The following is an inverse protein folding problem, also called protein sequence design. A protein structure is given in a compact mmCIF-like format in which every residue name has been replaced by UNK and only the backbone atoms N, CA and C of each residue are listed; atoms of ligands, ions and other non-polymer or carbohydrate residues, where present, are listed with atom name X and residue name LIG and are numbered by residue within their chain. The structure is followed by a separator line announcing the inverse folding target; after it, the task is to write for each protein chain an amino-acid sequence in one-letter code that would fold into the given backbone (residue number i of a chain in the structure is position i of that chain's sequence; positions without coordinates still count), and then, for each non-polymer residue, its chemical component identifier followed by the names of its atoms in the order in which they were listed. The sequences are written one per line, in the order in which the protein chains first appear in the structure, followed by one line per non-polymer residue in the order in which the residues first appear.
data_IF_822647552135
#
_entry.id   IF_822647552135
#
_cell.length_a   1.000
_cell.length_b   1.000
_cell.length_c   1.000
_cell.angle_alpha   90.00
_cell.angle_beta   90.00
_cell.angle_gamma   90.00
#
_symmetry.space_group_name_H-M   'P 1'
#
loop_
_entity.id
_entity.type
_entity.pdbx_description
1 polymer ?
#
# COMPACT_ATOMS: atom_id res chain seq x y z
N UNK A 1 -19.78 3.47 7.92
CA UNK A 1 -19.21 3.60 6.85
C UNK A 1 -17.71 3.53 6.99
N UNK A 2 -16.60 1.96 6.81
CA UNK A 2 -16.05 1.12 7.77
C UNK A 2 -14.25 2.18 7.21
N UNK A 3 -14.38 3.45 6.81
CA UNK A 3 -13.11 4.32 6.45
C UNK A 3 -12.70 5.39 7.38
N UNK A 4 -13.92 5.88 8.21
CA UNK A 4 -13.36 6.96 9.19
C UNK A 4 -15.07 6.94 10.10
N UNK A 5 -14.13 6.98 11.47
CA UNK A 5 -15.23 7.52 12.34
C UNK A 5 -15.64 8.64 12.28
N UNK A 6 -16.98 8.41 11.60
CA UNK A 6 -17.83 9.79 11.61
C UNK A 6 -19.40 9.11 11.34
N UNK A 7 -20.04 10.00 11.81
CA UNK A 7 -21.85 9.46 11.43
C UNK A 7 -21.63 9.22 10.26
N UNK A 8 -22.46 8.57 9.27
CA UNK A 8 -22.95 8.23 8.08
C UNK A 8 -24.19 8.81 7.77
N UNK A 9 -24.01 10.23 7.21
CA UNK A 9 -25.18 10.99 7.52
C UNK A 9 -26.52 10.47 5.99
N UNK A 10 -25.67 9.36 5.93
CA UNK A 10 -27.15 8.70 4.55
C UNK A 10 -27.58 7.66 5.63
N UNK A 11 -27.47 7.40 6.86
CA UNK A 11 -28.09 6.57 7.16
C UNK A 11 -29.28 6.74 7.50
N UNK A 12 -30.24 5.88 7.51
CA UNK A 12 -31.89 6.98 7.80
C UNK A 12 -31.87 7.69 6.81
N UNK A 13 -31.04 8.06 5.26
CA UNK A 13 -31.76 9.18 4.51
C UNK A 13 -32.06 8.03 3.08
N UNK A 14 -33.40 8.28 2.38
CA UNK A 14 -33.52 8.39 1.18
C UNK A 14 -32.31 8.94 0.46
N UNK A 15 -31.55 7.82 -0.44
CA UNK A 15 -30.88 7.99 -1.72
C UNK A 15 -30.80 7.51 -2.93
N UNK A 16 -32.05 8.87 -3.22
CA UNK A 16 -32.70 8.75 -4.68
C UNK A 16 -33.80 8.24 -4.27
N UNK A 17 -34.18 6.78 -5.21
CA UNK A 17 -35.80 6.61 -4.43
C UNK A 17 -35.75 4.87 -3.95
N UNK A 18 -34.66 4.85 -3.27
CA UNK A 18 -33.73 3.71 -2.83
C UNK A 18 -33.46 3.83 -0.82
N UNK A 19 -34.04 3.69 -0.14
CA UNK A 19 -34.04 4.03 0.74
C UNK A 19 -31.75 3.06 1.39
N UNK A 20 -31.29 3.73 2.07
CA UNK A 20 -29.99 3.02 2.01
C UNK A 20 -29.92 2.00 3.46
N UNK A 21 -30.39 0.98 3.53
CA UNK A 21 -30.30 0.08 4.66
C UNK A 21 -28.96 -0.60 4.58
N UNK A 22 -28.37 -0.77 6.04
CA UNK A 22 -27.32 -1.40 6.31
C UNK A 22 -27.55 -2.88 6.96
N UNK A 23 -28.52 -3.19 6.62
CA UNK A 23 -29.33 -4.29 7.38
C UNK A 23 -28.90 -4.20 9.38
N UNK A 24 -29.63 -5.26 9.13
CA UNK A 24 -29.47 -5.65 11.17
C UNK A 24 -28.39 -5.41 11.64
N UNK A 25 -27.73 -4.63 12.34
CA UNK A 25 -26.72 -4.50 13.66
C UNK A 25 -26.39 -5.77 14.18
N UNK A 26 -25.57 -6.76 14.11
CA UNK A 26 -25.17 -7.77 15.06
C UNK A 26 -25.16 -6.89 16.45
N UNK A 27 -24.99 -7.82 17.01
CA UNK A 27 -24.26 -7.63 18.84
C UNK A 27 -22.95 -8.40 18.56
N UNK A 28 -22.20 -7.63 19.41
CA UNK A 28 -20.54 -8.17 19.77
C UNK A 28 -20.81 -9.78 19.97
N UNK A 29 -20.94 -10.38 20.37
CA UNK A 29 -21.29 -11.79 20.71
C UNK A 29 -21.19 -12.71 19.42
N UNK A 30 -22.43 -12.64 19.01
CA UNK A 30 -22.85 -12.90 17.72
C UNK A 30 -21.64 -12.56 16.77
N UNK A 31 -21.30 -11.56 16.85
CA UNK A 31 -20.27 -11.19 15.70
C UNK A 31 -18.79 -11.73 16.16
N UNK A 32 -18.62 -11.66 17.16
CA UNK A 32 -17.21 -12.12 17.50
C UNK A 32 -17.40 -13.89 17.44
N UNK A 33 -18.42 -14.26 17.71
CA UNK A 33 -18.66 -15.96 17.52
C UNK A 33 -18.40 -16.32 16.58
N UNK A 34 -19.50 -15.22 15.45
CA UNK A 34 -19.33 -16.12 13.78
C UNK A 34 -17.76 -15.60 13.41
N UNK A 35 -17.36 -15.04 13.72
CA UNK A 35 -15.17 -14.99 13.45
C UNK A 35 -15.08 -16.07 13.72
N UNK A 36 -14.88 -16.18 15.03
CA UNK A 36 -14.05 -17.40 15.76
C UNK A 36 -14.46 -18.70 15.29
N UNK A 37 -15.65 -19.14 14.70
CA UNK A 37 -16.56 -19.88 13.86
C UNK A 37 -15.90 -19.98 12.53
N UNK A 38 -15.57 -19.26 11.62
CA UNK A 38 -14.77 -19.34 10.29
C UNK A 38 -13.48 -19.45 10.41
N UNK A 39 -12.60 -19.23 11.30
CA UNK A 39 -11.43 -19.17 11.58
C UNK A 39 -11.05 -20.52 11.87
N UNK A 40 -11.70 -20.90 12.86
CA UNK A 40 -12.01 -22.74 13.24
C UNK A 40 -12.14 -23.51 11.90
N UNK A 41 -13.32 -23.05 11.33
CA UNK A 41 -13.29 -23.54 9.96
C UNK A 41 -12.46 -23.68 8.80
N UNK A 42 -11.54 -22.74 8.91
CA UNK A 42 -10.40 -22.64 8.04
C UNK A 42 -9.18 -23.27 8.56
N UNK A 43 -9.04 -23.48 9.75
CA UNK A 43 -7.77 -24.19 10.12
C UNK A 43 -8.03 -25.46 9.88
N UNK A 44 -9.39 -26.19 10.07
CA UNK A 44 -9.77 -27.47 9.99
C UNK A 44 -9.47 -27.69 8.77
N UNK A 45 -10.12 -27.14 7.53
CA UNK A 45 -9.68 -27.21 6.71
C UNK A 45 -8.59 -27.69 5.83
N UNK A 46 -7.29 -27.32 6.36
CA UNK A 46 -5.83 -27.17 6.29
C UNK A 46 -5.58 -28.39 6.86
N UNK A 47 -6.03 -29.36 7.36
CA UNK A 47 -5.54 -30.50 8.15
C UNK A 47 -6.06 -31.61 7.48
N UNK A 48 -6.84 -31.28 6.46
CA UNK A 48 -7.51 -32.03 5.72
C UNK A 48 -6.55 -32.14 4.57
N UNK A 49 -6.46 -30.92 4.12
CA UNK A 49 -5.46 -31.08 2.86
C UNK A 49 -4.16 -31.46 3.81
N UNK A 50 -3.82 -31.50 4.47
CA UNK A 50 -2.24 -31.83 4.58
C UNK A 50 -1.97 -33.48 4.48
N UNK A 51 -3.44 -34.21 5.01
CA UNK A 51 -3.20 -35.75 5.17
C UNK A 51 -3.67 -36.23 3.57
N UNK A 52 -4.12 -35.68 2.89
CA UNK A 52 -4.75 -35.78 1.35
C UNK A 52 -2.81 -36.24 0.50
N UNK A 53 -1.85 -35.40 0.83
CA UNK A 53 -0.63 -35.29 0.50
C UNK A 53 0.39 -35.63 1.69
N UNK A 54 0.49 -36.93 1.75
CA UNK A 54 1.65 -37.42 2.97
C UNK A 54 2.72 -36.71 2.86
N UNK A 55 2.85 -35.22 2.53
CA UNK A 55 4.49 -34.99 2.78
C UNK A 55 4.85 -34.50 4.24
N UNK A 56 6.02 -35.05 3.96
CA UNK A 56 7.20 -35.03 5.16
C UNK A 56 6.68 -34.08 6.77
N UNK A 57 7.40 -34.44 7.72
CA UNK A 57 7.27 -34.31 8.89
C UNK A 57 7.37 -32.53 8.63
N UNK A 58 6.43 -31.64 8.63
CA UNK A 58 6.02 -30.07 8.68
C UNK A 58 6.95 -29.75 10.09
N UNK A 59 8.13 -29.24 9.55
CA UNK A 59 9.42 -28.62 10.57
C UNK A 59 8.03 -27.40 10.97
N UNK A 60 7.86 -26.86 11.99
CA UNK A 60 7.16 -25.93 12.71
C UNK A 60 7.65 -24.91 12.03
N UNK A 61 7.07 -24.35 10.99
CA UNK A 61 7.51 -22.78 10.38
C UNK A 61 8.15 -21.53 11.53
N UNK A 62 8.77 -20.94 11.64
CA UNK A 62 9.47 -20.29 12.47
C UNK A 62 8.88 -18.90 12.20
N UNK A 63 7.33 -18.16 12.60
CA UNK A 63 6.85 -16.85 12.68
C UNK A 63 7.90 -15.51 13.31
N UNK A 64 7.88 -14.56 12.60
CA UNK A 64 8.77 -13.32 13.35
C UNK A 64 7.85 -12.34 12.99
N UNK A 65 7.04 -11.60 13.64
CA UNK A 65 6.75 -9.98 13.54
C UNK A 65 7.49 -9.54 13.90
N UNK A 66 7.80 -8.37 13.17
CA UNK A 66 8.40 -6.67 13.71
C UNK A 66 7.45 -5.95 14.00
N UNK A 67 7.10 -4.99 14.83
CA UNK A 67 6.59 -3.86 15.22
C UNK A 67 7.23 -2.71 14.50
N UNK A 68 7.27 -2.58 13.27
CA UNK A 68 8.26 -1.42 12.96
C UNK A 68 7.72 -0.60 11.36
N UNK A 69 8.56 0.39 11.33
CA UNK A 69 7.90 0.57 9.68
C UNK A 69 9.43 0.08 8.90
N UNK A 70 8.77 -0.48 7.68
CA UNK A 70 9.34 -0.95 6.79
C UNK A 70 10.87 -0.83 6.28
N UNK A 71 10.79 0.81 6.34
CA UNK A 71 12.05 1.74 5.70
C UNK A 71 12.93 1.14 7.50
N UNK A 72 12.69 1.25 8.15
CA UNK A 72 13.63 0.41 9.88
C UNK A 72 14.25 -0.57 10.01
N UNK A 73 12.96 -1.25 9.14
CA UNK A 73 13.47 -3.17 9.77
C UNK A 73 13.96 -3.76 8.05
N UNK A 74 13.68 -3.61 7.12
CA UNK A 74 14.29 -4.29 6.07
C UNK A 74 15.79 -3.64 5.83
N UNK A 75 16.19 -2.94 6.00
CA UNK A 75 17.99 -2.58 6.41
C UNK A 75 18.54 -3.78 6.90
N UNK A 76 17.91 -4.25 8.20
CA UNK A 76 18.42 -4.91 9.16
C UNK A 76 18.02 -6.25 8.65
N UNK A 77 17.03 -6.61 8.12
CA UNK A 77 17.02 -8.17 7.40
C UNK A 77 18.16 -9.26 6.39
N UNK A 78 18.34 -10.13 6.82
CA UNK A 78 19.97 -11.13 6.00
C UNK A 78 19.40 -10.59 4.46
N UNK A 79 20.49 -10.23 3.89
CA UNK A 79 20.75 -10.62 2.22
C UNK A 79 21.00 -12.15 2.24
N UNK A 80 20.07 -11.79 0.94
CA UNK A 80 19.95 -13.19 0.07
C UNK A 80 18.90 -14.42 1.01
N UNK A 81 18.41 -14.04 1.84
CA UNK A 81 17.66 -15.04 2.54
C UNK A 81 16.65 -15.33 1.95
N UNK A 82 15.61 -14.53 1.73
CA UNK A 82 14.04 -15.08 1.30
C UNK A 82 14.07 -15.34 -0.13
N UNK A 83 13.28 -16.30 -0.51
CA UNK A 83 12.74 -16.65 -1.39
C UNK A 83 11.49 -16.40 -2.31
N UNK A 84 10.31 -15.43 -1.76
CA UNK A 84 9.79 -14.90 -2.13
C UNK A 84 9.34 -13.69 -0.94
N UNK A 85 8.46 -12.39 -1.63
CA UNK A 85 8.06 -11.39 -0.76
C UNK A 85 6.63 -11.02 -1.31
N UNK A 86 5.83 -11.07 -0.71
CA UNK A 86 4.51 -11.11 -1.15
C UNK A 86 4.14 -9.47 -0.20
N UNK A 87 3.37 -8.78 -0.99
CA UNK A 87 2.86 -7.25 -0.59
C UNK A 87 2.05 -6.50 -1.28
N UNK A 88 1.63 -5.73 -0.66
CA UNK A 88 0.32 -4.29 -0.58
C UNK A 88 0.82 -3.39 -0.18
N UNK A 89 1.66 -2.55 -0.77
CA UNK A 89 2.46 -1.53 0.49
C UNK A 89 0.96 -0.47 0.15
N UNK A 90 1.44 0.67 0.90
CA UNK A 90 0.48 2.07 0.79
C UNK A 90 0.66 2.19 -0.50
N UNK A 91 -0.98 3.23 -0.92
CA UNK A 91 -0.81 3.43 -2.44
C UNK A 91 -0.79 4.89 -2.67
N UNK A 92 -0.07 5.08 -3.67
CA UNK A 92 -0.56 6.90 -3.71
C UNK A 92 -1.63 7.59 -4.04
N UNK A 93 -2.84 7.24 -3.05
CA UNK A 93 -3.78 7.62 -3.59
C UNK A 93 -4.85 8.45 -2.22
N UNK A 94 -3.57 8.84 -1.31
CA UNK A 94 -4.17 9.46 -0.80
C UNK A 94 -4.87 8.92 0.76
N UNK A 95 -4.91 7.95 0.77
CA UNK A 95 -5.45 6.98 1.65
C UNK A 95 -4.49 6.71 2.92
N UNK A 96 -5.41 7.53 4.10
CA UNK A 96 -4.87 7.46 5.69
C UNK A 96 -5.15 6.57 6.19
N UNK A 97 -4.18 5.26 6.37
CA UNK A 97 -4.87 4.30 7.24
C UNK A 97 -4.55 4.40 8.40
N UNK A 98 -4.22 5.91 9.39
CA UNK A 98 -4.52 5.63 10.30
C UNK A 98 -5.70 6.84 11.00
N UNK A 99 -6.37 7.22 9.68
CA UNK A 99 -7.60 7.03 9.67
C UNK A 99 -8.88 6.44 9.83
N UNK A 100 -7.98 5.61 9.10
CA UNK A 100 -8.81 4.15 8.26
C UNK A 100 -9.03 3.30 9.19
N UNK A 101 -8.60 2.69 10.16
CA UNK A 101 -8.10 2.22 11.51
C UNK A 101 -8.23 2.88 12.86
N UNK A 102 -8.66 4.28 12.84
CA UNK A 102 -8.85 4.90 14.50
C UNK A 102 -9.48 4.26 15.64
N UNK A 103 -10.52 3.61 14.99
CA UNK A 103 -11.12 3.25 16.41
C UNK A 103 -10.11 1.86 16.63
N UNK A 104 -10.06 1.16 15.87
CA UNK A 104 -8.57 0.18 16.63
C UNK A 104 -7.75 0.46 16.90
N UNK A 105 -6.61 1.15 16.61
CA UNK A 105 -5.23 2.03 17.47
C UNK A 105 -6.11 2.22 18.46
N UNK A 106 -7.11 3.43 18.74
CA UNK A 106 -7.55 3.87 20.21
C UNK A 106 -8.15 2.65 21.00
N UNK A 107 -8.69 1.57 20.48
CA UNK A 107 -8.77 0.01 21.20
C UNK A 107 -7.26 -0.61 21.55
N UNK A 108 -6.06 -0.25 20.97
CA UNK A 108 -5.06 -0.75 21.42
C UNK A 108 -4.22 0.29 22.33
N UNK A 109 -5.34 1.54 22.65
CA UNK A 109 -4.17 2.27 23.99
C UNK A 109 -3.57 3.69 22.93
N UNK A 110 -3.59 3.47 21.53
CA UNK A 110 -2.58 4.72 20.68
C UNK A 110 -3.79 6.02 20.73
N UNK A 111 -3.18 7.03 21.72
CA UNK A 111 -3.97 8.44 21.58
C UNK A 111 -3.55 8.94 20.42
N UNK A 112 -3.78 10.40 20.39
CA UNK A 112 -3.79 11.22 18.94
C UNK A 112 -2.51 11.64 18.67
N UNK A 113 -1.65 11.91 19.76
CA UNK A 113 -0.07 12.44 20.08
C UNK A 113 0.75 10.91 18.78
N UNK A 114 0.64 9.89 19.45
CA UNK A 114 1.28 8.69 19.16
C UNK A 114 0.55 8.62 17.74
N UNK A 115 -0.63 8.35 17.01
CA UNK A 115 -1.69 7.95 16.18
C UNK A 115 -0.90 9.16 14.91
N UNK A 116 -0.59 10.52 15.68
CA UNK A 116 0.68 11.60 14.31
C UNK A 116 1.61 11.13 14.21
N UNK A 117 2.48 10.75 15.30
CA UNK A 117 3.63 9.92 14.80
C UNK A 117 4.02 8.59 14.20
N UNK A 118 2.72 8.10 14.21
CA UNK A 118 2.87 6.69 13.47
C UNK A 118 2.53 7.05 12.32
N UNK A 119 1.53 7.90 12.23
CA UNK A 119 1.48 8.20 10.30
C UNK A 119 2.58 9.00 9.71
N UNK A 120 3.32 9.90 10.16
CA UNK A 120 4.49 9.72 10.12
C UNK A 120 5.91 8.61 9.69
N UNK A 121 5.82 7.62 10.37
CA UNK A 121 6.36 6.47 10.32
C UNK A 121 6.25 5.22 8.96
N UNK A 122 5.08 5.41 8.71
CA UNK A 122 4.46 4.93 7.58
C UNK A 122 4.92 5.66 6.20
N UNK A 123 5.23 5.22 5.44
CA UNK A 123 4.97 5.38 3.99
C UNK A 123 4.41 6.02 3.55
N UNK A 124 4.99 6.93 2.82
CA UNK A 124 3.87 8.04 2.34
C UNK A 124 2.86 7.76 1.37
N UNK A 125 1.94 8.39 1.87
CA UNK A 125 0.35 7.69 0.91
C UNK A 125 -0.44 9.02 1.06
N UNK A 126 -0.43 9.83 1.94
CA UNK A 126 -1.41 11.20 2.33
C UNK A 126 -0.33 12.23 2.18
N UNK A 127 -1.36 12.97 2.04
CA UNK A 127 -1.15 14.48 2.24
C UNK A 127 -0.21 15.20 2.98
N UNK A 128 -0.62 14.70 4.26
CA UNK A 128 -0.57 14.82 6.16
C UNK A 128 0.92 14.42 6.07
N UNK A 129 1.96 13.44 4.99
CA UNK A 129 3.09 12.84 5.51
C UNK A 129 3.74 13.97 4.99
N UNK A 130 5.16 14.39 6.18
CA UNK A 130 6.05 15.39 6.03
C UNK A 130 7.37 14.16 4.75
N UNK A 131 8.30 15.13 4.22
CA UNK A 131 9.48 14.21 3.42
C UNK A 131 10.62 13.95 4.39
N UNK A 132 10.64 12.68 4.40
CA UNK A 132 11.65 12.13 5.27
C UNK A 132 12.63 12.44 4.85
N UNK A 133 13.91 12.05 5.71
CA UNK A 133 15.29 12.59 5.25
C UNK A 133 16.09 10.98 5.42
N UNK A 134 15.86 10.15 4.26
CA UNK A 134 15.74 8.77 3.93
C UNK A 134 17.67 8.61 4.04
N UNK A 135 18.21 9.18 3.93
CA UNK A 135 19.87 8.89 4.38
C UNK A 135 20.64 9.56 5.81
N UNK A 136 19.44 9.96 6.25
CA UNK A 136 19.76 9.72 8.00
C UNK A 136 19.15 8.08 8.47
N UNK A 137 18.15 7.60 7.92
CA UNK A 137 17.68 6.41 7.93
C UNK A 137 18.78 5.40 7.67
N UNK A 138 19.04 5.57 6.41
CA UNK A 138 20.53 4.51 5.69
C UNK A 138 20.94 5.06 5.13
N UNK A 139 22.73 4.98 5.00
CA UNK A 139 23.35 5.84 4.20
C UNK A 139 23.55 5.15 2.89
N UNK A 140 23.30 3.87 2.73
CA UNK A 140 23.55 2.93 1.95
C UNK A 140 22.79 2.77 0.55
N UNK A 141 21.41 4.06 1.30
CA UNK A 141 20.19 4.40 0.26
C UNK A 141 20.93 5.81 -0.90
N UNK A 142 21.61 6.42 -0.98
CA UNK A 142 22.27 7.02 -2.21
C UNK A 142 22.07 6.57 -2.96
N UNK A 143 22.08 5.61 -3.57
CA UNK A 143 22.36 5.03 -4.69
C UNK A 143 20.83 4.68 -5.05
N UNK A 144 19.36 4.26 -5.04
CA UNK A 144 18.44 3.95 -5.00
C UNK A 144 17.97 5.39 -5.31
N UNK A 145 18.32 6.16 -4.49
CA UNK A 145 17.70 8.14 -4.51
C UNK A 145 18.33 8.48 -5.29
N UNK A 146 19.26 8.27 -6.42
CA UNK A 146 19.93 8.90 -7.44
C UNK A 146 18.86 7.70 -8.44
N UNK A 147 18.85 7.05 -8.09
CA UNK A 147 18.00 6.12 -9.65
C UNK A 147 16.97 7.01 -9.39
N UNK A 148 15.82 7.07 -8.72
CA UNK A 148 14.29 7.50 -8.77
C UNK A 148 14.65 9.21 -9.04
N UNK A 149 15.49 9.85 -8.82
CA UNK A 149 15.68 11.11 -8.68
C UNK A 149 16.17 11.31 -10.87
N UNK A 150 16.81 10.09 -11.42
CA UNK A 150 16.60 10.61 -12.63
C UNK A 150 15.76 9.59 -13.52
N UNK A 151 14.61 8.88 -12.84
CA UNK A 151 13.91 8.33 -13.87
C UNK A 151 12.50 9.33 -14.43
N UNK A 152 13.03 9.62 -15.46
CA UNK A 152 12.88 9.93 -16.60
C UNK A 152 11.03 10.94 -16.63
N UNK A 153 10.25 9.73 -16.48
CA UNK A 153 9.03 9.76 -16.41
C UNK A 153 8.08 10.57 -14.82
N UNK A 154 8.95 9.90 -14.29
CA UNK A 154 8.60 10.46 -12.81
C UNK A 154 8.61 12.19 -12.58
N UNK A 155 9.92 12.28 -13.13
CA UNK A 155 10.44 13.85 -13.04
C UNK A 155 9.71 14.28 -13.92
N UNK A 156 9.21 14.21 -15.26
CA UNK A 156 8.49 14.87 -16.21
C UNK A 156 6.78 15.31 -15.32
N UNK A 157 6.10 13.76 -14.22
CA UNK A 157 5.10 13.92 -13.60
C UNK A 157 5.40 15.18 -12.64
N UNK A 158 6.48 15.01 -11.53
CA UNK A 158 6.90 15.78 -10.64
C UNK A 158 6.51 17.28 -11.21
N UNK A 159 7.35 17.55 -12.12
CA UNK A 159 7.65 18.97 -13.31
C UNK A 159 6.18 19.39 -13.51
N UNK A 160 5.40 18.15 -13.97
CA UNK A 160 3.74 18.79 -14.33
C UNK A 160 3.25 19.20 -13.11
N UNK A 161 3.16 18.46 -12.05
CA UNK A 161 2.33 18.80 -10.91
C UNK A 161 2.65 19.93 -10.09
N UNK A 162 3.98 20.33 -10.13
CA UNK A 162 4.90 21.83 -9.57
C UNK A 162 4.06 22.80 -10.56
N UNK A 163 4.35 22.99 -12.19
CA UNK A 163 3.39 23.50 -12.24
C UNK A 163 2.19 23.61 -12.19
N UNK A 164 1.61 22.94 -12.23
CA UNK A 164 -0.39 22.86 -11.78
C UNK A 164 -0.55 23.50 -9.91
N UNK A 165 0.35 22.82 -9.64
CA UNK A 165 0.47 23.56 -8.28
C UNK A 165 0.51 25.10 -8.14
N UNK A 166 1.67 25.80 -8.56
CA UNK A 166 1.67 26.69 -8.97
C UNK A 166 0.51 27.60 -9.51
N UNK A 167 0.23 27.17 -10.54
CA UNK A 167 -1.26 28.00 -11.16
C UNK A 167 -2.27 27.69 -10.00
N UNK A 168 -2.28 27.53 -8.88
CA UNK A 168 -3.64 26.83 -8.68
C UNK A 168 -4.28 25.95 -8.91
N UNK A 169 -3.88 25.15 -9.32
CA UNK A 169 -4.69 24.08 -10.36
C UNK A 169 -4.69 22.77 -9.42
N UNK A 170 -4.19 22.42 -8.37
CA UNK A 170 -3.94 21.26 -7.72
C UNK A 170 -5.58 21.38 -6.33
N UNK A 171 -6.13 20.03 -6.15
CA UNK A 171 -7.04 20.89 -5.21
C UNK A 171 -6.63 20.49 -3.96
N UNK A 172 -5.20 20.23 -3.97
CA UNK A 172 -4.28 20.49 -2.47
C UNK A 172 -2.95 20.25 -2.63
N UNK A 173 -2.18 21.15 -2.25
CA UNK A 173 -0.73 21.86 -2.36
C UNK A 173 0.34 20.39 -2.11
N UNK A 174 -0.28 19.63 -0.91
CA UNK A 174 0.43 18.25 -0.61
C UNK A 174 0.68 17.39 -1.29
N UNK A 175 0.01 16.87 -3.05
CA UNK A 175 -0.22 16.52 -3.44
C UNK A 175 1.11 16.12 -4.08
N UNK A 176 2.08 16.99 -4.73
CA UNK A 176 3.07 17.22 -5.07
C UNK A 176 4.57 16.33 -3.95
N UNK A 177 4.34 16.89 -2.74
CA UNK A 177 5.31 16.47 -1.82
C UNK A 177 5.28 14.81 -1.48
N UNK A 178 3.89 14.30 -1.21
CA UNK A 178 3.14 13.12 -1.40
C UNK A 178 3.89 12.29 -2.56
N UNK A 179 3.23 12.36 -3.68
CA UNK A 179 3.72 11.53 -4.50
C UNK A 179 5.40 11.74 -5.06
N UNK A 180 6.10 13.05 -4.45
CA UNK A 180 7.52 12.58 -4.64
C UNK A 180 8.22 11.81 -3.68
N UNK A 181 7.96 12.01 -2.09
CA UNK A 181 7.82 10.98 -1.00
C UNK A 181 7.53 9.90 -1.32
N UNK A 182 6.31 9.21 -2.02
CA UNK A 182 5.94 7.64 -2.22
C UNK A 182 6.85 7.33 -3.30
N UNK A 183 7.23 7.98 -4.12
CA UNK A 183 8.09 6.63 -4.80
C UNK A 183 9.71 6.65 -4.55
N UNK A 184 10.08 8.10 -3.90
CA UNK A 184 11.84 8.06 -3.36
C UNK A 184 11.74 6.76 -2.34
N UNK A 185 10.74 6.97 -1.75
CA UNK A 185 10.50 6.12 -0.25
C UNK A 185 10.56 4.35 -0.43
N UNK A 186 9.76 3.90 -1.96
CA UNK A 186 9.66 2.69 -2.28
C UNK A 186 10.70 2.77 -3.18
N UNK A 187 11.49 3.52 -3.71
CA UNK A 187 12.47 3.29 -4.48
C UNK A 187 13.62 1.97 -3.30
N UNK A 188 13.32 3.23 -2.24
CA UNK A 188 14.50 2.67 -1.39
C UNK A 188 13.79 0.74 -0.58
N UNK A 189 12.61 0.96 -0.31
CA UNK A 189 11.84 -0.40 -0.46
C UNK A 189 12.06 -1.30 -1.09
N UNK A 190 12.39 -1.24 -2.90
CA UNK A 190 12.52 -2.38 -3.49
C UNK A 190 13.88 -2.86 -3.56
N UNK A 191 14.41 -1.36 -3.42
CA UNK A 191 15.84 -1.74 -3.27
C UNK A 191 16.63 -2.89 -2.26
N UNK A 192 16.15 -2.43 -0.77
CA UNK A 192 16.26 -3.52 -0.01
C UNK A 192 15.34 -4.39 -0.18
N UNK A 193 14.49 -4.73 -0.65
CA UNK A 193 13.39 -6.01 -1.21
C UNK A 193 14.56 -7.13 -1.80
N UNK A 194 15.56 -6.48 -2.93
CA UNK A 194 16.16 -7.11 -3.89
C UNK A 194 17.44 -7.56 -3.26
N UNK A 195 17.74 -6.70 -2.07
CA UNK A 195 18.96 -7.34 -1.19
C UNK A 195 18.73 -8.54 -0.63
N UNK A 196 17.17 -8.54 0.25
CA UNK A 196 16.90 -9.47 1.12
C UNK A 196 16.61 -10.93 0.58
N UNK A 197 16.25 -10.47 -0.91
CA UNK A 197 15.60 -11.66 -1.84
C UNK A 197 16.54 -12.61 -2.34
N UNK A 198 16.51 -13.75 -2.41
CA UNK A 198 17.29 -14.83 -3.25
C UNK A 198 17.40 -14.92 -4.80
N UNK A 199 19.00 -15.02 -5.61
CA UNK A 199 18.73 -14.90 -7.06
C UNK A 199 17.76 -16.13 -6.99
N UNK A 200 16.68 -15.89 -8.24
CA UNK A 200 15.44 -16.57 -8.91
C UNK A 200 14.61 -16.34 -8.09
N UNK A 201 14.26 -15.70 -6.65
CA UNK A 201 13.29 -15.10 -5.95
C UNK A 201 12.74 -14.58 -6.39
N UNK A 202 11.09 -14.64 -6.18
CA UNK A 202 10.26 -13.80 -6.62
C UNK A 202 9.46 -12.79 -5.50
N UNK A 203 9.40 -11.11 -6.14
CA UNK A 203 8.58 -10.40 -5.90
C UNK A 203 7.33 -10.31 -6.26
N UNK A 204 5.83 -10.62 -5.28
CA UNK A 204 5.01 -10.04 -6.39
C UNK A 204 4.80 -8.34 -5.27
N UNK A 205 3.53 -7.94 -5.61
CA UNK A 205 3.45 -6.35 -5.18
C UNK A 205 2.11 -6.30 -5.98
N UNK A 206 0.99 -6.01 -4.99
CA UNK A 206 -0.13 -5.86 -5.50
C UNK A 206 -0.28 -3.78 -5.49
N UNK A 207 -0.88 -3.12 -6.26
CA UNK A 207 -0.77 -1.59 -6.30
C UNK A 207 -1.73 -0.95 -7.37
N UNK A 208 -2.10 0.26 -7.17
CA UNK A 208 -2.95 0.53 -8.08
C UNK A 208 -2.01 1.87 -8.95
N UNK A 209 -2.63 1.92 -10.15
CA UNK A 209 -2.49 3.69 -10.60
C UNK A 209 -3.08 4.54 -10.03
N UNK A 210 -2.87 5.88 -10.44
CA UNK A 210 -3.19 7.07 -9.76
C UNK A 210 -3.25 8.14 -10.66
N UNK A 211 -4.37 9.20 -10.22
CA UNK A 211 -4.70 10.53 -11.12
C UNK A 211 -4.85 11.31 -10.33
N UNK A 212 -3.82 12.82 -10.61
CA UNK A 212 -4.16 13.90 -10.08
C UNK A 212 -4.29 15.09 -10.81
N UNK A 213 -5.30 15.96 -10.58
CA UNK A 213 -5.57 17.02 -11.17
C UNK A 213 -5.63 16.75 -13.29
N UNK A 214 -6.08 15.62 -13.72
CA UNK A 214 -5.88 15.02 -14.90
C UNK A 214 -4.58 14.44 -15.17
N UNK A 215 -3.41 14.47 -14.41
CA UNK A 215 -2.48 13.77 -14.58
C UNK A 215 -2.36 12.54 -13.89
N UNK A 216 -2.30 11.47 -15.02
CA UNK A 216 -2.30 9.92 -14.78
C UNK A 216 -0.88 9.48 -13.98
N UNK A 217 -0.68 9.08 -13.57
CA UNK A 217 1.17 8.59 -12.75
C UNK A 217 0.68 6.88 -12.67
N UNK A 218 1.18 6.23 -13.54
CA UNK A 218 1.43 5.00 -13.71
C UNK A 218 2.49 4.40 -13.08
N UNK A 219 1.84 4.08 -11.75
CA UNK A 219 2.54 3.61 -10.68
C UNK A 219 3.33 2.64 -11.21
N UNK A 220 2.38 1.71 -12.01
CA UNK A 220 3.13 0.14 -12.19
C UNK A 220 4.42 0.18 -13.03
N UNK A 221 4.15 1.34 -13.98
CA UNK A 221 5.85 1.62 -14.81
C UNK A 221 6.89 1.72 -14.24
N UNK A 222 6.62 3.31 -13.22
CA UNK A 222 7.48 3.55 -12.42
C UNK A 222 8.02 2.67 -11.80
N UNK A 223 7.50 2.27 -10.53
CA UNK A 223 8.29 1.17 -9.67
C UNK A 223 9.02 -0.59 -10.26
N UNK A 224 8.40 -0.86 -11.76
CA UNK A 224 8.96 -1.78 -12.49
C UNK A 224 10.34 -1.08 -12.79
N UNK A 225 10.13 0.15 -13.50
CA UNK A 225 11.40 0.94 -13.92
C UNK A 225 12.36 0.57 -12.66
N UNK A 226 12.37 1.16 -11.67
CA UNK A 226 12.93 0.91 -10.66
C UNK A 226 13.98 -0.51 -10.22
N UNK A 227 12.39 -1.03 -10.05
CA UNK A 227 12.94 -2.65 -9.58
C UNK A 227 13.88 -2.90 -10.89
N UNK A 228 13.64 -3.00 -12.29
CA UNK A 228 14.92 -3.31 -13.16
C UNK A 228 16.38 -2.54 -12.83
N UNK A 229 16.62 -1.75 -12.44
CA UNK A 229 17.52 -0.71 -12.20
C UNK A 229 18.36 -1.61 -11.00
N UNK A 230 17.49 -2.53 -10.24
CA UNK A 230 17.71 -2.66 -8.44
C UNK A 230 17.89 -4.43 -8.70
N UNK A 231 18.04 -4.86 -10.61
CA UNK A 231 18.49 -6.51 -10.81
C UNK A 231 17.02 -7.37 -10.50
N UNK A 232 16.29 -7.03 -10.85
CA UNK A 232 14.90 -7.47 -10.97
C UNK A 232 14.67 -7.62 -12.57
N UNK A 233 14.65 -9.05 -13.13
CA UNK A 233 13.28 -9.27 -14.50
C UNK A 233 12.20 -9.11 -14.01
N UNK A 234 11.48 -8.39 -15.12
CA UNK A 234 9.67 -8.08 -14.83
C UNK A 234 9.68 -8.87 -15.57
N UNK A 235 9.11 -9.85 -15.08
CA UNK A 235 7.98 -11.17 -15.27
C UNK A 235 6.57 -10.77 -16.27
N UNK A 236 6.25 -10.53 -14.90
CA UNK A 236 4.37 -9.80 -15.53
C UNK A 236 3.93 -8.48 -14.66
N UNK A 237 3.24 -7.85 -15.44
CA UNK A 237 2.60 -6.60 -14.97
C UNK A 237 1.05 -6.86 -14.76
N UNK A 238 0.28 -8.09 -13.95
CA UNK A 238 -1.06 -8.83 -14.15
C UNK A 238 -2.24 -7.51 -13.98
N UNK A 239 -2.84 -7.45 -14.75
CA UNK A 239 -4.10 -6.12 -14.28
C UNK A 239 -5.35 -7.15 -13.94
N UNK A 240 -5.74 -6.42 -12.76
CA UNK A 240 -6.92 -7.15 -12.41
C UNK A 240 -7.91 -7.02 -12.61
N UNK A 241 -9.11 -7.41 -12.77
CA UNK A 241 -10.57 -7.08 -13.28
C UNK A 241 -11.15 -6.01 -12.37
N UNK A 242 -11.67 -5.07 -13.07
CA UNK A 242 -12.05 -4.03 -12.69
C UNK A 242 -13.02 -3.50 -11.71
N UNK A 243 -13.28 -3.90 -10.34
CA UNK A 243 -14.15 -3.37 -9.09
C UNK A 243 -14.39 -2.07 -9.62
N UNK A 244 -15.36 -1.42 -8.40
CA UNK A 244 -15.64 -0.01 -8.48
C UNK A 244 -14.74 0.93 -8.71
N UNK A 245 -14.21 1.79 -9.90
CA UNK A 245 -13.02 2.99 -9.98
C UNK A 245 -12.98 3.35 -8.10
N UNK A 246 -11.46 3.93 -8.64
CA UNK A 246 -11.16 4.66 -7.07
C UNK A 246 -12.17 6.31 -7.93
N UNK A 247 -13.20 6.73 -7.27
CA UNK A 247 -14.45 7.15 -7.43
C UNK A 247 -13.93 8.63 -6.54
N UNK A 248 -13.84 8.77 -5.33
CA UNK A 248 -13.66 9.95 -4.55
C UNK A 248 -12.19 11.29 -5.22
N UNK A 249 -11.50 10.97 -5.98
CA UNK A 249 -10.42 11.69 -6.12
C UNK A 249 -10.58 12.22 -7.36
N UNK A 250 -11.28 12.06 -8.35
CA UNK A 250 -11.60 11.44 -9.95
C UNK A 250 -12.70 13.02 -9.77
N UNK A 251 -13.61 13.01 -9.37
CA UNK A 251 -14.98 13.69 -9.40
C UNK A 251 -14.31 14.90 -9.47
N UNK A 252 -14.82 16.05 -10.04
CA UNK A 252 -14.38 17.19 -10.85
C UNK A 252 -14.58 17.21 -11.99
N UNK A 253 -14.28 18.30 -12.54
CA UNK A 253 -13.24 18.91 -13.99
C UNK A 253 -13.00 17.97 -14.67
N UNK A 254 -12.05 16.58 -14.21
CA UNK A 254 -11.50 15.68 -15.08
C UNK A 254 -11.99 14.05 -14.97
N UNK A 255 -13.57 14.02 -14.41
CA UNK A 255 -14.41 12.80 -15.02
C UNK A 255 -13.74 11.59 -13.97
N UNK A 256 -14.59 10.46 -14.23
CA UNK A 256 -14.11 9.28 -13.57
C UNK A 256 -13.40 8.31 -14.91
N UNK A 257 -12.12 7.88 -14.17
CA UNK A 257 -11.24 6.94 -15.40
C UNK A 257 -11.36 5.92 -14.72
N UNK A 258 -11.23 4.44 -15.17
CA UNK A 258 -11.05 3.56 -14.88
C UNK A 258 -9.49 3.10 -14.51
N UNK A 259 -8.78 3.60 -13.47
CA UNK A 259 -7.59 3.31 -13.17
C UNK A 259 -7.07 1.59 -13.01
N UNK A 260 -6.24 1.05 -13.62
CA UNK A 260 -5.58 -0.41 -13.39
C UNK A 260 -5.08 -0.56 -11.97
N UNK A 261 -5.26 -1.51 -11.58
CA UNK A 261 -4.97 -2.42 -10.44
C UNK A 261 -4.33 -3.64 -10.50
N UNK A 262 -2.96 -3.61 -10.33
CA UNK A 262 -2.17 -4.50 -11.03
C UNK A 262 -1.36 -5.33 -9.93
N UNK A 263 -1.10 -6.72 -10.26
CA UNK A 263 0.14 -7.51 -9.29
C UNK A 263 1.22 -7.64 -10.46
N UNK A 264 2.35 -6.83 -9.85
CA UNK A 264 3.97 -7.43 -10.07
C UNK A 264 4.35 -8.31 -9.83
N UNK A 265 4.82 -9.05 -10.78
CA UNK A 265 5.64 -10.60 -11.26
C UNK A 265 6.93 -9.88 -11.62
N UNK A 266 7.83 -9.56 -10.25
CA UNK A 266 9.34 -9.98 -10.43
C UNK A 266 9.97 -10.92 -10.33
N UNK A 267 11.26 -11.18 -10.75
CA UNK A 267 11.92 -12.19 -10.66
C UNK A 267 13.76 -11.67 -10.06
N UNK A 268 14.15 -11.86 -9.07
CA UNK A 268 15.30 -11.11 -8.68
C UNK A 268 16.53 -12.32 -9.44
N UNK A 269 17.12 -11.76 -10.57
CA UNK A 269 18.50 -12.27 -11.06
C UNK A 269 19.69 -12.67 -10.86
#
# INVERSE_FOLDING_TARGET
DGQYLRWDYRSGRPCGEKPFDKGEIQSFDKSITTKLKEILSDLSSWKIQTDLFKTQKHNKANIFLYESSCLDQLPKLQKDFFTTIITSPPYCNRYDYTRTYALELAMLGIDEENLRILRQKMLSSTVENKEKDLLTINLAWEMPLSVVKDQKLLHEILTYLRYLKEQDQLNNDGILRMVKGYFYEMSCVIYECSRILQRGGYFFMVNDNVKYAGVSIPVDLILSDLASCFGFEIKNILVLPQGKGNSSQQMGQHGREVLRKCVYVWRKG
#
